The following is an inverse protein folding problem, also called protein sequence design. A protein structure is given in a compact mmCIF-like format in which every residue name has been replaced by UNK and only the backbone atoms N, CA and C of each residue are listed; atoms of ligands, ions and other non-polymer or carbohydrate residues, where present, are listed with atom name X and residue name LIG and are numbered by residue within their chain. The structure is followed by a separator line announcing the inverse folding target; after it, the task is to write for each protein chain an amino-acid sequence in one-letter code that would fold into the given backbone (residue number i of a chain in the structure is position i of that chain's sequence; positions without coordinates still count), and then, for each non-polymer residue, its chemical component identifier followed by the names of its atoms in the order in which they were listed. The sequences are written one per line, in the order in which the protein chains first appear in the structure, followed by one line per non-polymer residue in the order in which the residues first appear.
data_IF_441194991409
#
_entry.id   IF_441194991409
#
_cell.length_a   1.000
_cell.length_b   1.000
_cell.length_c   1.000
_cell.angle_alpha   90.00
_cell.angle_beta   90.00
_cell.angle_gamma   90.00
#
_symmetry.space_group_name_H-M   'P 1'
#
loop_
_entity.id
_entity.type
_entity.pdbx_description
1 polymer ?
#
# COMPACT_ATOMS: atom_id res chain seq x y z
N UNK A 1 27.60 -19.68 -11.98
CA UNK A 1 27.38 -17.99 -11.60
C UNK A 1 25.72 -18.61 -10.82
N UNK A 2 26.16 -18.61 -9.65
CA UNK A 2 24.96 -18.40 -8.74
C UNK A 2 24.37 -16.92 -8.75
N UNK A 3 23.43 -16.65 -9.32
CA UNK A 3 22.53 -15.22 -9.18
C UNK A 3 22.50 -15.28 -7.98
N UNK A 4 22.95 -15.17 -7.58
CA UNK A 4 21.96 -15.11 -5.66
C UNK A 4 20.98 -13.93 -5.73
N UNK A 5 19.46 -14.86 -5.23
CA UNK A 5 18.60 -14.03 -5.53
C UNK A 5 18.29 -13.29 -4.24
N UNK A 6 19.03 -11.81 -4.08
CA UNK A 6 18.72 -10.73 -2.93
C UNK A 6 17.12 -11.27 -2.24
N UNK A 7 16.70 -11.68 -1.23
CA UNK A 7 15.81 -12.12 -0.54
C UNK A 7 14.84 -11.44 -0.50
N UNK A 8 13.87 -10.58 -1.09
CA UNK A 8 13.27 -9.73 -1.44
C UNK A 8 12.49 -9.90 -0.18
N UNK A 9 11.64 -8.95 0.53
CA UNK A 9 10.95 -8.48 1.33
C UNK A 9 9.87 -7.54 1.16
N UNK A 10 9.04 -8.44 1.77
CA UNK A 10 7.22 -7.59 1.34
C UNK A 10 6.94 -6.58 2.63
N UNK A 11 7.55 -5.38 2.44
CA UNK A 11 7.01 -4.25 3.35
C UNK A 11 5.71 -3.41 2.84
N UNK A 12 5.93 -2.61 3.72
CA UNK A 12 4.71 -1.60 3.54
C UNK A 12 4.50 -0.80 2.15
N UNK A 13 6.04 -0.58 1.98
CA UNK A 13 6.43 0.18 0.67
C UNK A 13 6.11 -0.56 -0.83
N UNK A 14 6.40 -1.79 -0.48
CA UNK A 14 6.58 -3.04 -1.58
C UNK A 14 4.54 -3.77 -2.01
N UNK A 15 3.42 -4.03 -0.70
CA UNK A 15 2.52 -3.71 -0.58
C UNK A 15 2.04 -2.81 -1.50
N UNK A 16 1.87 -1.47 -1.07
CA UNK A 16 1.69 -0.43 -1.52
C UNK A 16 1.83 -0.14 -3.03
N UNK A 17 2.72 -0.23 -3.28
CA UNK A 17 3.17 -0.25 -4.63
C UNK A 17 2.37 -1.11 -5.77
N UNK A 18 2.13 -2.78 -5.02
CA UNK A 18 1.50 -3.49 -5.48
C UNK A 18 0.07 -3.10 -5.65
N UNK A 19 -0.43 -2.29 -4.40
CA UNK A 19 -1.84 -1.97 -4.79
C UNK A 19 -2.41 -0.82 -5.73
N UNK A 20 -1.63 0.59 -5.74
CA UNK A 20 -0.98 0.96 -6.75
C UNK A 20 -0.84 0.89 -7.94
N UNK A 21 -0.55 -0.10 -8.43
CA UNK A 21 -0.88 -0.55 -9.90
C UNK A 21 -2.01 -1.67 -9.69
N UNK A 22 -2.54 -2.25 -8.79
CA UNK A 22 -3.75 -2.97 -8.91
C UNK A 22 -4.40 -2.74 -7.87
N UNK A 23 -5.28 -1.40 -8.46
CA UNK A 23 -6.30 -0.79 -7.04
C UNK A 23 -7.80 -1.34 -7.08
N UNK A 24 -7.99 -1.44 -6.32
CA UNK A 24 -9.51 -2.09 -5.50
C UNK A 24 -10.52 -1.67 -6.92
N UNK A 25 -11.23 -2.90 -7.32
CA UNK A 25 -12.50 -2.43 -8.00
C UNK A 25 -13.54 -2.56 -6.90
N UNK A 26 -14.91 -1.65 -6.73
CA UNK A 26 -15.33 -1.76 -5.98
C UNK A 26 -16.79 -2.05 -7.37
N UNK A 27 -17.79 -3.01 -7.57
CA UNK A 27 -18.59 -3.58 -7.86
C UNK A 27 -20.06 -2.56 -8.25
N UNK A 28 -20.05 -1.49 -6.72
CA UNK A 28 -21.05 -0.36 -6.96
C UNK A 28 -20.23 0.61 -8.08
N UNK A 29 -19.11 0.36 -8.36
CA UNK A 29 -18.35 1.47 -8.30
C UNK A 29 -17.68 1.56 -10.09
N UNK A 30 -17.86 2.26 -11.27
CA UNK A 30 -17.02 2.51 -12.61
C UNK A 30 -15.36 1.77 -12.63
N UNK A 31 -15.41 0.76 -13.26
CA UNK A 31 -13.90 0.41 -13.05
C UNK A 31 -12.54 1.68 -13.75
N UNK A 32 -11.76 1.84 -13.05
CA UNK A 32 -10.69 2.67 -12.81
C UNK A 32 -9.83 2.89 -14.71
N UNK A 33 -10.29 3.87 -15.36
CA UNK A 33 -9.93 4.44 -16.43
C UNK A 33 -8.58 4.37 -16.76
N UNK A 34 -8.16 4.65 -17.99
CA UNK A 34 -6.53 4.57 -18.36
C UNK A 34 -5.66 5.74 -17.79
N UNK A 35 -6.47 6.52 -17.75
CA UNK A 35 -5.70 8.14 -17.07
C UNK A 35 -5.62 8.06 -15.81
N UNK A 36 -6.68 7.58 -15.10
CA UNK A 36 -6.72 7.07 -13.55
C UNK A 36 -6.03 6.05 -12.95
N UNK A 37 -5.18 5.14 -13.70
CA UNK A 37 -4.58 4.41 -13.85
C UNK A 37 -2.98 4.81 -13.67
N UNK A 38 -2.87 5.53 -14.77
CA UNK A 38 -1.77 6.79 -14.85
C UNK A 38 -1.32 6.90 -13.90
N UNK A 39 -2.02 7.86 -12.98
CA UNK A 39 -1.52 8.44 -11.95
C UNK A 39 -1.67 7.59 -10.77
N UNK A 40 -2.21 6.72 -10.65
CA UNK A 40 -1.84 5.76 -9.53
C UNK A 40 -0.44 4.65 -10.32
N UNK A 41 0.16 4.81 -11.25
CA UNK A 41 1.17 4.00 -11.34
C UNK A 41 2.44 5.47 -11.21
N UNK A 42 2.17 6.43 -11.44
CA UNK A 42 3.08 7.63 -10.74
C UNK A 42 3.32 7.64 -9.53
N UNK A 43 1.88 7.42 -8.55
CA UNK A 43 2.43 7.48 -7.10
C UNK A 43 3.18 6.23 -6.83
N UNK A 44 2.56 4.99 -7.49
CA UNK A 44 3.91 3.36 -7.14
C UNK A 44 5.13 3.84 -7.59
N UNK A 45 5.31 4.50 -8.63
CA UNK A 45 6.70 4.79 -8.83
C UNK A 45 7.38 5.89 -7.93
N UNK A 46 6.61 6.70 -7.29
CA UNK A 46 7.04 7.55 -6.16
C UNK A 46 7.76 6.87 -5.09
N UNK A 47 6.36 5.87 -4.88
CA UNK A 47 6.70 4.97 -3.72
C UNK A 47 8.12 3.98 -3.76
N UNK A 48 8.20 3.52 -4.69
CA UNK A 48 9.69 3.18 -5.38
C UNK A 48 10.66 3.45 -5.12
N UNK A 49 10.67 4.65 -5.08
CA UNK A 49 11.55 5.91 -5.18
C UNK A 49 11.92 6.17 -4.01
N UNK A 50 11.44 6.15 -2.89
CA UNK A 50 10.99 6.94 -1.78
C UNK A 50 10.76 6.46 -0.27
N UNK A 51 10.47 4.94 -0.78
CA UNK A 51 10.47 3.84 0.42
C UNK A 51 8.52 4.41 1.27
N UNK A 52 8.70 4.29 2.49
CA UNK A 52 7.70 4.56 3.50
C UNK A 52 7.58 5.93 3.96
N UNK A 53 9.11 6.58 3.70
CA UNK A 53 9.09 7.60 4.20
C UNK A 53 8.67 8.70 3.37
N UNK A 54 7.04 9.37 3.12
CA UNK A 54 6.82 9.87 2.17
C UNK A 54 5.73 11.27 3.31
N UNK A 55 6.67 12.02 3.54
CA UNK A 55 6.15 13.61 4.12
C UNK A 55 5.72 14.07 2.14
N UNK A 56 4.39 15.00 2.47
CA UNK A 56 3.63 15.70 2.00
C UNK A 56 4.65 16.84 1.54
N UNK A 57 5.26 17.39 0.46
CA UNK A 57 6.08 18.14 0.23
C UNK A 57 5.39 19.47 0.76
N UNK A 58 5.89 20.58 1.70
CA UNK A 58 5.71 21.74 1.96
C UNK A 58 4.76 22.55 1.33
N UNK A 59 4.07 23.76 1.09
CA UNK A 59 2.73 24.70 0.38
C UNK A 59 2.14 24.09 -0.43
N UNK A 60 2.20 24.32 -2.22
CA UNK A 60 1.06 23.93 -2.51
C UNK A 60 1.96 22.32 -3.55
N UNK A 61 2.78 22.11 -2.97
CA UNK A 61 3.38 20.84 -3.46
C UNK A 61 2.13 19.61 -3.61
N UNK A 62 1.68 19.64 -4.76
CA UNK A 62 1.14 18.08 -5.40
C UNK A 62 1.95 17.72 -6.08
N UNK A 63 2.28 16.31 -5.37
CA UNK A 63 2.63 15.35 -5.73
C UNK A 63 2.14 13.84 -6.18
N UNK A 64 2.69 13.02 -7.14
CA UNK A 64 2.00 11.89 -7.64
C UNK A 64 1.11 11.29 -6.47
N UNK A 65 1.56 11.30 -5.47
CA UNK A 65 0.66 10.75 -4.14
C UNK A 65 -0.74 11.42 -3.74
N UNK A 66 -0.31 12.66 -3.82
CA UNK A 66 -1.57 13.76 -3.59
C UNK A 66 -2.39 13.85 -4.80
N UNK A 67 -2.23 13.36 -6.09
CA UNK A 67 -3.18 13.52 -6.77
C UNK A 67 -3.48 12.16 -7.29
N UNK A 68 -3.05 10.70 -6.72
CA UNK A 68 -3.57 9.38 -6.68
C UNK A 68 -4.93 9.55 -5.13
N UNK A 69 -4.59 10.25 -4.04
CA UNK A 69 -5.30 10.45 -2.83
C UNK A 69 -6.44 11.22 -3.70
N UNK A 70 -6.47 12.14 -4.09
CA UNK A 70 -7.23 12.84 -4.56
C UNK A 70 -8.57 11.89 -5.50
N UNK A 71 -7.73 11.27 -6.61
CA UNK A 71 -8.89 10.08 -7.45
C UNK A 71 -9.43 9.28 -6.43
N UNK A 72 -8.91 8.51 -5.84
CA UNK A 72 -9.33 7.99 -4.64
C UNK A 72 -10.79 8.50 -3.96
N UNK A 73 -9.88 10.12 -3.08
CA UNK A 73 -11.41 10.84 -2.57
C UNK A 73 -12.69 11.15 -3.70
N UNK A 74 -12.19 11.35 -4.71
CA UNK A 74 -13.58 11.92 -5.91
C UNK A 74 -13.75 10.53 -6.30
N UNK A 75 -13.74 9.53 -6.26
CA UNK A 75 -14.59 8.30 -6.30
C UNK A 75 -15.16 7.84 -5.38
N UNK A 76 -14.71 8.13 -4.17
CA UNK A 76 -15.69 7.50 -2.47
C UNK A 76 -14.94 8.65 -1.54
N UNK A 77 -15.28 9.62 -1.05
CA UNK A 77 -14.98 10.38 -0.08
C UNK A 77 -14.59 9.53 1.02
N UNK A 78 -13.48 9.94 1.88
CA UNK A 78 -13.02 9.45 3.07
C UNK A 78 -11.90 7.76 2.90
N UNK A 79 -12.29 7.26 1.44
CA UNK A 79 -11.87 5.95 1.55
C UNK A 79 -9.94 6.01 1.25
N UNK A 80 -9.48 7.07 1.00
CA UNK A 80 -8.04 7.01 1.57
C UNK A 80 -7.61 8.78 2.26
N UNK A 81 -8.28 8.39 3.57
CA UNK A 81 -7.58 9.92 4.71
C UNK A 81 -6.59 10.69 4.30
N UNK A 82 -6.93 11.55 4.28
CA UNK A 82 -5.27 12.55 4.41
C UNK A 82 -5.07 12.16 6.33
N UNK A 83 -3.78 12.05 6.08
CA UNK A 83 -3.08 12.18 7.88
C UNK A 83 -2.07 13.09 7.98
N UNK A 84 -2.08 13.04 9.57
CA UNK A 84 -1.25 13.86 9.97
C UNK A 84 0.06 13.09 10.97
N UNK A 85 0.82 13.50 11.46
CA UNK A 85 2.24 12.69 11.95
C UNK A 85 2.45 14.22 12.92
N UNK A 86 2.55 13.70 13.98
CA UNK A 86 3.38 14.63 14.86
C UNK A 86 4.85 14.48 15.46
N UNK A 87 5.63 15.69 15.09
CA UNK A 87 7.01 15.56 15.08
C UNK A 87 7.23 16.38 15.75
N UNK A 88 8.67 16.94 15.76
CA UNK A 88 9.75 17.64 16.96
C UNK A 88 9.63 17.27 18.52
N UNK A 89 9.91 17.63 19.01
CA UNK A 89 10.35 17.51 20.36
C UNK A 89 8.66 17.77 21.36
N UNK A 90 8.24 16.99 21.58
CA UNK A 90 6.89 16.97 22.62
C UNK A 90 5.63 17.05 21.90
N UNK A 91 5.73 16.52 20.32
CA UNK A 91 4.60 16.69 19.32
C UNK A 91 4.41 18.18 18.83
N UNK A 92 5.21 19.25 19.34
CA UNK A 92 5.30 20.32 18.75
C UNK A 92 4.79 20.76 17.32
N UNK A 93 4.98 20.31 16.03
CA UNK A 93 5.00 19.99 14.94
C UNK A 93 4.05 19.26 14.49
N UNK A 94 3.05 19.60 13.44
CA UNK A 94 2.20 18.51 12.81
C UNK A 94 2.54 18.55 11.26
N UNK A 95 2.70 17.44 10.92
CA UNK A 95 3.47 17.93 9.43
C UNK A 95 2.39 16.40 8.56
N UNK A 96 2.25 16.87 7.61
CA UNK A 96 1.05 16.17 6.50
C UNK A 96 1.70 14.81 6.06
N UNK A 97 1.58 13.81 6.24
CA UNK A 97 2.28 12.20 6.02
C UNK A 97 0.97 11.61 4.78
N UNK A 98 1.83 11.00 3.51
CA UNK A 98 1.22 10.07 3.06
C UNK A 98 0.80 8.73 3.95
N UNK A 99 0.05 8.53 4.36
CA UNK A 99 -0.08 7.10 5.05
C UNK A 99 -0.43 5.92 3.55
N UNK A 100 -0.08 4.79 3.89
CA UNK A 100 0.74 3.84 2.68
C UNK A 100 -0.85 2.68 3.06
N UNK A 101 -1.62 3.10 4.00
CA UNK A 101 -2.86 1.92 4.50
C UNK A 101 -3.71 1.35 3.48
N UNK A 102 -3.84 2.14 2.50
CA UNK A 102 -5.19 2.21 1.67
C UNK A 102 -4.36 1.38 0.39
N UNK A 103 -3.29 1.72 -0.19
CA UNK A 103 -2.70 1.07 -1.31
C UNK A 103 -2.40 -0.20 -0.83
N UNK A 104 -1.25 -0.39 0.72
CA UNK A 104 -1.31 -1.77 1.26
C UNK A 104 -2.41 -2.71 1.05
N UNK A 105 -3.66 -2.10 1.58
CA UNK A 105 -4.67 -3.05 1.31
C UNK A 105 -5.43 -3.69 -0.19
N UNK A 106 -5.12 -2.59 -0.53
CA UNK A 106 -5.03 -3.34 -2.06
C UNK A 106 -4.00 -3.67 -2.80
N UNK A 107 -2.96 -3.75 -2.10
CA UNK A 107 -1.62 -4.56 -2.86
C UNK A 107 -2.23 -5.96 -1.95
N UNK A 108 -2.29 -6.35 -0.87
CA UNK A 108 -2.93 -7.42 -0.04
C UNK A 108 -4.13 -8.29 -0.22
N UNK A 109 -5.28 -7.93 -1.01
CA UNK A 109 -5.90 -8.49 -1.53
C UNK A 109 -5.90 -9.08 -2.97
N UNK A 110 -4.93 -7.79 -3.38
CA UNK A 110 -4.31 -8.78 -5.11
C UNK A 110 -3.83 -9.94 -4.44
N UNK A 111 -2.86 -9.88 -3.81
CA UNK A 111 -2.14 -11.08 -3.42
C UNK A 111 -3.02 -12.25 -2.83
N UNK A 112 -3.94 -11.90 -1.94
CA UNK A 112 -4.55 -12.85 -1.70
C UNK A 112 -5.28 -13.53 -3.16
N UNK A 113 -6.19 -12.97 -3.95
CA UNK A 113 -6.57 -13.60 -4.56
C UNK A 113 -5.36 -14.27 -5.57
N UNK A 114 -4.05 -13.88 -5.95
CA UNK A 114 -3.07 -14.71 -6.66
C UNK A 114 -2.86 -15.68 -6.20
N UNK A 115 -2.77 -16.00 -4.68
CA UNK A 115 -2.28 -17.13 -3.68
C UNK A 115 -3.63 -18.25 -3.82
N UNK A 116 -5.29 -17.69 -3.91
CA UNK A 116 -6.24 -18.80 -4.19
C UNK A 116 -6.42 -18.96 -5.74
N UNK A 117 -5.85 -18.30 -6.74
CA UNK A 117 -5.78 -18.63 -8.17
C UNK A 117 -4.70 -19.43 -8.37
N UNK A 118 -3.94 -19.84 -7.60
CA UNK A 118 -2.92 -20.48 -7.82
C UNK A 118 -2.90 -21.98 -6.79
N UNK A 119 -4.20 -21.81 -6.34
CA UNK A 119 -4.98 -23.30 -5.76
C UNK A 119 -4.18 -23.43 -4.34
N UNK A 120 -3.12 -22.59 -3.13
CA UNK A 120 -3.24 -22.84 -2.22
C UNK A 120 -4.00 -22.95 -1.53
N UNK A 121 -4.29 -24.15 -0.94
CA UNK A 121 -4.70 -24.47 0.23
C UNK A 121 -5.52 -23.81 0.89
N UNK A 122 -6.33 -23.38 1.70
CA UNK A 122 -7.24 -22.71 2.67
C UNK A 122 -6.81 -22.43 4.12
N UNK A 123 -5.74 -23.66 4.72
CA UNK A 123 -4.75 -23.97 5.62
C UNK A 123 -3.38 -23.25 5.22
N UNK A 124 -3.21 -22.69 4.03
CA UNK A 124 -1.18 -22.23 3.87
C UNK A 124 -1.38 -20.71 5.03
N UNK A 125 0.00 -20.64 5.71
CA UNK A 125 0.30 -19.76 6.14
C UNK A 125 -0.13 -18.22 5.46
N UNK A 126 0.55 -18.61 4.33
CA UNK A 126 0.64 -17.20 3.51
C UNK A 126 -1.08 -16.36 3.37
N UNK A 127 -1.97 -17.43 2.90
CA UNK A 127 -3.17 -17.08 3.04
C UNK A 127 -4.12 -16.74 4.36
N UNK A 128 -3.48 -16.86 5.54
CA UNK A 128 -3.88 -16.70 6.80
C UNK A 128 -2.72 -15.54 6.49
N UNK A 129 -1.73 -15.18 6.29
CA UNK A 129 -0.98 -14.25 6.94
C UNK A 129 -1.64 -13.03 6.12
N UNK A 130 -2.26 -13.19 4.56
CA UNK A 130 -2.57 -11.76 4.12
C UNK A 130 -4.18 -11.62 4.32
N UNK A 131 -4.89 -12.63 4.57
CA UNK A 131 -6.39 -12.36 5.29
C UNK A 131 -6.21 -11.75 6.66
N UNK A 132 -4.99 -11.76 7.56
CA UNK A 132 -4.98 -10.90 8.81
C UNK A 132 -4.00 -9.69 8.81
N UNK A 133 -3.20 -9.20 7.74
CA UNK A 133 -2.80 -8.25 7.21
C UNK A 133 -4.28 -7.31 6.65
N UNK A 134 -4.66 -8.01 5.75
CA UNK A 134 -6.02 -7.18 5.34
C UNK A 134 -6.85 -6.52 6.58
N UNK A 135 -7.15 -7.62 7.51
CA UNK A 135 -8.16 -7.29 8.47
C UNK A 135 -7.67 -6.18 9.13
N UNK A 136 -6.47 -6.03 9.82
CA UNK A 136 -5.37 -5.02 10.46
C UNK A 136 -5.31 -3.70 9.76
N UNK A 137 -5.15 -3.55 7.92
CA UNK A 137 -5.44 -2.54 7.16
C UNK A 137 -6.53 -1.82 7.36
N UNK A 138 -7.64 -2.77 6.86
CA UNK A 138 -8.84 -2.19 7.59
C UNK A 138 -9.37 -1.71 8.21
N UNK A 139 -9.09 -2.00 9.70
CA UNK A 139 -9.34 -1.64 11.56
C UNK A 139 -8.38 -0.29 11.22
N UNK A 140 -7.56 -0.16 11.15
CA UNK A 140 -6.39 1.22 10.66
C UNK A 140 -7.15 2.38 10.03
N UNK A 141 -7.86 1.80 8.94
CA UNK A 141 -7.95 2.67 7.91
C UNK A 141 -9.90 3.33 8.95
N UNK A 142 -10.21 2.60 9.40
CA UNK A 142 -11.58 2.57 10.11
C UNK A 142 -11.69 3.59 11.29
N UNK A 143 -10.27 3.86 11.86
CA UNK A 143 -9.87 4.40 13.02
C UNK A 143 -9.41 5.70 12.54
N UNK A 144 -8.84 5.72 11.18
CA UNK A 144 -8.24 6.94 10.57
C UNK A 144 -9.28 7.89 10.48
N UNK A 145 -10.70 6.83 9.36
CA UNK A 145 -11.81 7.73 8.80
C UNK A 145 -12.72 8.25 10.27
N UNK A 146 -12.78 7.90 11.22
CA UNK A 146 -13.42 8.03 12.16
C UNK A 146 -12.41 9.89 13.14
N UNK A 147 -11.29 9.65 12.94
CA UNK A 147 -10.92 10.63 13.24
C UNK A 147 -10.77 12.12 12.27
N UNK A 148 -11.16 11.57 11.25
CA UNK A 148 -11.24 12.45 9.90
C UNK A 148 -9.70 12.63 9.80
N UNK A 149 -8.54 12.12 9.77
CA UNK A 149 -7.25 11.90 9.21
C UNK A 149 -6.74 12.38 10.27
N UNK A 150 -7.26 11.21 11.70
CA UNK A 150 -6.44 11.91 12.82
C UNK A 150 -4.33 11.43 12.66
N UNK A 151 -4.02 11.56 13.57
CA UNK A 151 -2.73 11.47 14.15
C UNK A 151 -2.09 10.06 14.10
N UNK A 152 -1.24 10.13 12.81
CA UNK A 152 -0.56 8.59 12.87
C UNK A 152 -0.23 7.47 13.78
N UNK A 153 0.45 8.20 14.55
CA UNK A 153 1.00 7.87 16.36
C UNK A 153 0.35 7.23 16.41
N UNK A 154 -1.01 7.36 16.74
CA UNK A 154 -1.43 6.41 18.02
C UNK A 154 -2.62 5.17 17.04
N UNK A 155 -2.34 5.09 16.23
CA UNK A 155 -2.86 3.59 15.47
C UNK A 155 -1.76 2.69 15.37
N UNK A 156 -1.77 1.81 15.63
CA UNK A 156 -0.72 0.75 15.27
C UNK A 156 -0.63 0.38 13.83
N UNK A 157 0.99 0.27 13.57
CA UNK A 157 1.85 0.44 12.39
C UNK A 157 1.32 -1.73 12.23
N UNK A 158 2.10 -1.17 10.51
CA UNK A 158 1.28 -2.62 9.91
C UNK A 158 3.45 -3.42 9.31
N UNK A 159 3.84 -3.31 10.26
CA UNK A 159 4.76 -3.86 9.81
C UNK A 159 5.58 -5.06 10.24
N UNK A 160 4.95 -5.20 10.91
CA UNK A 160 5.38 -6.75 11.85
C UNK A 160 3.88 -8.19 10.82
N UNK A 161 2.69 -7.56 10.76
CA UNK A 161 2.09 -8.38 9.71
C UNK A 161 2.45 -8.21 8.24
N UNK A 162 3.32 -7.17 7.81
CA UNK A 162 3.56 -7.48 6.63
C UNK A 162 5.15 -7.98 7.00
N UNK A 163 5.89 -8.24 7.55
CA UNK A 163 7.07 -9.10 8.02
C UNK A 163 6.60 -10.59 7.87
N UNK A 164 5.37 -10.79 8.57
CA UNK A 164 4.65 -12.13 8.34
C UNK A 164 4.41 -12.66 7.29
N UNK A 165 3.73 -11.61 6.82
CA UNK A 165 3.42 -11.89 5.23
C UNK A 165 4.56 -12.53 4.70
N UNK A 166 5.48 -12.12 4.53
CA UNK A 166 6.74 -11.84 3.84
C UNK A 166 7.70 -13.45 4.01
N UNK A 167 7.98 -13.45 5.27
CA UNK A 167 7.96 -14.65 5.79
C UNK A 167 7.32 -16.16 5.46
N UNK A 168 5.84 -15.68 5.73
CA UNK A 168 5.24 -17.03 5.41
C UNK A 168 5.47 -17.42 3.47
N UNK A 169 5.22 -16.27 2.89
CA UNK A 169 5.61 -16.71 1.42
C UNK A 169 6.97 -16.95 0.99
N UNK A 170 8.12 -16.34 1.64
CA UNK A 170 9.18 -17.03 1.17
C UNK A 170 9.50 -18.24 1.05
N UNK A 171 8.74 -19.08 2.18
CA UNK A 171 8.47 -20.46 2.47
C UNK A 171 7.78 -21.06 1.62
N UNK A 172 7.24 -20.72 0.38
CA UNK A 172 6.36 -20.88 -0.49
C UNK A 172 5.84 -21.02 -1.31
N UNK A 173 6.16 -19.25 -1.82
CA UNK A 173 5.82 -18.66 -3.42
C UNK A 173 7.00 -17.69 -3.50
N UNK A 174 8.35 -18.17 -3.76
CA UNK A 174 9.39 -17.13 -3.83
C UNK A 174 9.21 -16.22 -4.99
N UNK A 175 8.32 -16.79 -6.40
CA UNK A 175 7.81 -16.23 -7.01
C UNK A 175 7.39 -14.67 -7.50
N UNK A 176 6.35 -14.86 -6.70
CA UNK A 176 5.18 -13.67 -6.09
C UNK A 176 6.41 -12.59 -5.03
N UNK A 177 7.54 -12.81 -4.85
CA UNK A 177 8.34 -11.82 -4.36
C UNK A 177 9.22 -11.12 -5.37
N UNK A 178 9.31 -11.98 -6.62
CA UNK A 178 9.96 -11.19 -7.43
C UNK A 178 9.08 -10.07 -8.33
N UNK A 179 9.86 -8.72 -7.67
CA UNK A 179 9.22 -7.46 -8.50
C UNK A 179 9.59 -7.75 -10.37
N UNK A 180 8.31 -6.79 -10.63
CA UNK A 180 7.94 -6.83 -12.15
C UNK A 180 9.19 -5.88 -12.40
N UNK A 181 9.93 -6.30 -13.60
CA UNK A 181 10.69 -5.44 -14.07
C UNK A 181 10.00 -4.23 -14.26
N UNK A 182 10.25 -2.87 -14.04
CA UNK A 182 9.30 -1.60 -14.38
C UNK A 182 10.25 -1.20 -15.68
N UNK A 183 9.79 -1.93 -16.73
CA UNK A 183 10.28 -1.13 -17.97
C UNK A 183 9.55 0.08 -18.02
N UNK A 184 10.52 0.95 -18.63
CA UNK A 184 10.32 2.31 -18.66
C UNK A 184 9.11 2.56 -20.03
N UNK A 185 8.49 3.41 -20.12
CA UNK A 185 7.66 3.48 -21.34
C UNK A 185 8.58 3.71 -22.27
N UNK A 186 8.11 3.78 -23.67
CA UNK A 186 8.84 3.87 -24.43
C UNK A 186 8.46 5.44 -25.03
N UNK A 187 9.78 6.13 -25.01
CA UNK A 187 9.54 7.50 -25.06
C UNK A 187 9.36 7.81 -27.00
#
# INVERSE_FOLDING_TARGET
MSVGFVQFRLGVAELAILGLLFPAECDDLPAWTMEERAIFRRAADLVAQKGDDLLVPPGAGWDALSEAQWEAHVREPGWWPLTWMMAGPDGACCEQFHDLTLPLLWGAEWLLMELERRRFAYADPAIRAASNLIRQAKARLDVLREREGGVVNDVPDLHDACTTLSDALQGRCPVLMVWPNLEPEPV
#
